data_IF_491385130705
#
_entry.id   IF_491385130705
#
_cell.length_a   1.000
_cell.length_b   1.000
_cell.length_c   1.000
_cell.angle_alpha   90.00
_cell.angle_beta   90.00
_cell.angle_gamma   90.00
#
_symmetry.space_group_name_H-M   'P 1'
#
loop_
_entity.id
_entity.type
_entity.pdbx_description
1 polymer ?
#
# COMPACT_ATOMS: atom_id res chain seq x y z
N UNK A 1 -0.88 -4.23 4.28
CA UNK A 1 -1.92 -3.97 5.55
C UNK A 1 -3.32 -4.78 5.04
N UNK A 2 -4.31 -3.96 4.44
CA UNK A 2 -5.84 -4.83 4.35
C UNK A 2 -5.69 -6.35 3.63
N UNK A 3 -4.86 -6.77 3.29
CA UNK A 3 -4.83 -7.97 3.39
C UNK A 3 -4.38 -9.07 4.23
N UNK A 4 -3.86 -8.40 5.21
CA UNK A 4 -3.43 -9.04 6.35
C UNK A 4 -4.49 -9.13 7.57
N UNK A 5 -5.23 -8.05 7.35
CA UNK A 5 -6.29 -7.82 8.44
C UNK A 5 -7.22 -8.90 7.77
N UNK A 6 -7.29 -8.78 6.50
CA UNK A 6 -8.39 -10.16 5.73
C UNK A 6 -8.44 -11.28 6.61
N UNK A 7 -7.12 -11.62 6.24
CA UNK A 7 -6.58 -12.90 6.71
C UNK A 7 -6.76 -13.41 8.01
N UNK A 8 -6.31 -11.97 8.77
CA UNK A 8 -6.22 -12.14 10.22
C UNK A 8 -8.17 -12.15 11.14
N UNK A 9 -8.94 -11.84 10.02
CA UNK A 9 -10.84 -11.92 10.61
C UNK A 9 -10.69 -10.61 11.31
N UNK A 10 -9.85 -9.97 11.09
CA UNK A 10 -10.51 -8.45 11.70
C UNK A 10 -11.27 -7.55 10.75
N UNK A 11 -11.53 -8.19 9.68
CA UNK A 11 -12.44 -7.33 9.22
C UNK A 11 -12.69 -8.40 7.69
N UNK A 12 -13.90 -7.73 6.82
CA UNK A 12 -13.86 -8.18 5.18
C UNK A 12 -13.97 -6.37 5.21
N UNK A 13 -14.50 -6.93 3.02
CA UNK A 13 -14.51 -5.89 2.45
C UNK A 13 -15.14 -4.44 3.01
N UNK A 14 -16.39 -4.87 3.44
CA UNK A 14 -17.93 -4.01 3.87
C UNK A 14 -17.60 -3.71 5.41
N UNK A 15 -16.92 -4.55 5.97
CA UNK A 15 -16.26 -3.60 7.56
C UNK A 15 -16.71 -2.18 7.75
N UNK A 16 -16.94 -1.36 8.70
CA UNK A 16 -16.80 -0.35 8.80
C UNK A 16 -15.49 -0.50 9.79
N UNK A 17 -14.93 1.40 9.11
CA UNK A 17 -14.13 1.40 9.77
C UNK A 17 -14.52 3.41 10.04
N UNK A 18 -13.55 3.81 10.69
CA UNK A 18 -14.21 5.06 11.58
C UNK A 18 -13.14 6.37 10.87
N UNK A 19 -13.45 7.02 10.17
CA UNK A 19 -12.77 7.97 9.40
C UNK A 19 -12.74 8.79 10.07
N UNK A 20 -12.92 9.84 11.22
CA UNK A 20 -12.77 10.77 12.19
C UNK A 20 -11.02 11.60 13.05
N UNK A 21 -11.03 12.38 13.27
CA UNK A 21 -10.09 12.77 14.23
C UNK A 21 -9.81 11.43 15.42
N UNK A 22 -8.97 11.16 15.53
CA UNK A 22 -8.02 10.25 16.51
C UNK A 22 -7.07 10.22 16.93
N UNK A 23 -6.37 9.62 17.77
CA UNK A 23 -5.19 9.44 18.44
C UNK A 23 -4.76 8.85 19.01
N UNK A 24 -3.40 7.98 18.57
CA UNK A 24 -3.55 6.70 18.85
C UNK A 24 -2.02 6.94 20.03
N UNK A 25 -1.74 6.76 21.27
CA UNK A 25 -1.13 7.98 22.18
C UNK A 25 -1.07 9.17 21.51
N UNK A 26 0.54 9.28 21.37
CA UNK A 26 0.94 10.70 21.12
C UNK A 26 0.91 11.14 19.40
N UNK A 27 0.30 9.89 18.67
CA UNK A 27 0.43 10.05 17.18
C UNK A 27 -1.11 10.54 17.09
N UNK A 28 -1.39 11.47 15.96
CA UNK A 28 -2.63 11.94 15.47
C UNK A 28 -2.85 12.18 13.70
N UNK A 29 -2.78 11.22 12.90
CA UNK A 29 -2.64 11.03 11.95
C UNK A 29 -4.00 12.37 11.46
N UNK A 30 -3.97 12.62 10.09
CA UNK A 30 -4.46 13.46 9.58
C UNK A 30 -5.01 13.12 8.14
N UNK A 31 -5.86 12.82 7.36
CA UNK A 31 -6.28 12.78 5.73
C UNK A 31 -5.85 13.89 5.46
N UNK A 32 -4.84 13.19 3.97
CA UNK A 32 -4.65 14.59 2.79
C UNK A 32 -5.40 15.37 2.85
N UNK A 33 -6.54 15.32 2.49
CA UNK A 33 -7.41 16.17 1.96
C UNK A 33 -8.02 17.25 3.56
N UNK A 34 -7.29 17.16 4.87
CA UNK A 34 -7.81 17.71 5.84
C UNK A 34 -9.39 17.48 5.89
N UNK A 35 -10.19 16.46 5.70
CA UNK A 35 -11.39 16.14 5.72
C UNK A 35 -11.56 14.45 6.60
N UNK A 36 -13.14 14.43 6.89
CA UNK A 36 -13.28 13.45 7.70
C UNK A 36 -15.01 12.96 7.00
N UNK A 37 -14.74 11.74 6.62
CA UNK A 37 -15.96 10.88 6.07
C UNK A 37 -16.67 10.16 6.74
N UNK A 38 -16.70 10.18 8.40
CA UNK A 38 -17.08 9.03 9.54
C UNK A 38 -17.04 7.76 8.85
N UNK A 39 -18.13 7.17 9.62
CA UNK A 39 -18.00 5.41 9.03
C UNK A 39 -17.87 5.30 7.30
N UNK A 40 -16.55 4.40 7.58
CA UNK A 40 -16.24 4.02 5.82
C UNK A 40 -16.33 2.64 5.50
N UNK A 41 -16.53 2.14 4.78
CA UNK A 41 -16.23 0.32 4.48
C UNK A 41 -14.74 0.36 3.97
N UNK A 42 -14.24 -0.84 3.98
CA UNK A 42 -12.64 -1.50 4.43
C UNK A 42 -12.71 -0.99 2.52
N UNK A 43 -13.34 -1.21 1.89
CA UNK A 43 -13.36 -1.24 -0.03
C UNK A 43 -13.29 0.45 0.34
N UNK A 44 -13.79 1.17 0.75
CA UNK A 44 -13.94 3.34 0.61
C UNK A 44 -12.46 3.29 1.02
N UNK A 45 -12.18 3.11 2.03
CA UNK A 45 -11.10 3.45 2.76
C UNK A 45 -9.76 3.23 2.25
N UNK A 46 -9.66 2.04 1.40
CA UNK A 46 -8.47 1.65 0.64
C UNK A 46 -8.38 2.36 -0.19
N UNK A 47 -10.00 2.23 -1.75
CA UNK A 47 -9.29 2.91 -2.73
C UNK A 47 -9.32 4.68 -2.47
N UNK A 48 -9.89 5.12 -1.51
CA UNK A 48 -9.60 6.55 -1.28
C UNK A 48 -8.34 7.06 -0.59
N UNK A 49 -7.53 5.81 0.07
CA UNK A 49 -6.26 5.77 0.51
C UNK A 49 -6.62 6.60 1.91
N UNK A 50 -7.22 6.73 2.56
CA UNK A 50 -7.32 7.27 3.98
C UNK A 50 -6.65 6.85 5.18
N UNK A 51 -6.00 7.95 5.44
CA UNK A 51 -5.11 7.97 6.33
C UNK A 51 -5.23 7.10 7.49
N UNK A 52 -6.03 7.65 8.64
CA UNK A 52 -6.87 7.30 9.76
C UNK A 52 -7.57 6.09 9.97
N UNK A 53 -8.14 5.43 8.77
CA UNK A 53 -8.49 4.41 9.17
C UNK A 53 -7.68 3.08 8.84
N UNK A 54 -6.43 3.59 7.61
CA UNK A 54 -5.18 2.85 7.65
C UNK A 54 -4.58 2.95 8.94
N UNK A 55 -4.34 3.64 10.05
CA UNK A 55 -3.41 3.28 11.07
C UNK A 55 -4.16 2.71 11.96
N UNK A 56 -5.51 2.74 12.21
CA UNK A 56 -6.23 2.30 13.10
C UNK A 56 -6.04 0.62 12.82
N UNK A 57 -6.33 0.49 11.47
CA UNK A 57 -6.16 -1.25 10.79
C UNK A 57 -4.63 -1.27 11.45
N UNK A 58 -3.82 -0.55 11.11
CA UNK A 58 -2.22 -0.82 11.41
C UNK A 58 -2.06 -1.55 13.30
N UNK A 59 -2.64 -0.83 13.75
CA UNK A 59 -2.90 -0.25 15.45
C UNK A 59 -3.09 -1.65 15.43
N UNK A 60 -4.40 -2.23 14.89
CA UNK A 60 -4.93 -3.82 15.43
C UNK A 60 -4.13 -5.28 14.85
N UNK A 61 -3.63 -4.82 13.63
CA UNK A 61 -2.80 -5.59 13.01
C UNK A 61 -1.62 -5.53 13.97
N UNK A 62 -1.03 -4.50 14.51
CA UNK A 62 0.40 -4.15 15.12
C UNK A 62 1.43 -4.14 14.10
N UNK A 63 2.10 -2.42 14.54
CA UNK A 63 3.02 -2.73 13.45
C UNK A 63 4.97 -3.32 13.12
N UNK A 64 4.90 -3.98 14.26
CA UNK A 64 6.48 -4.66 14.39
C UNK A 64 5.81 -6.15 13.70
N UNK A 65 4.49 -6.67 14.08
CA UNK A 65 3.84 -8.12 12.77
C UNK A 65 4.12 -7.54 11.53
N UNK A 66 3.39 -6.43 11.17
CA UNK A 66 3.33 -5.88 9.76
C UNK A 66 4.91 -5.50 9.27
N UNK A 67 5.73 -5.33 9.87
CA UNK A 67 6.92 -5.25 9.37
C UNK A 67 8.01 -6.37 8.99
N UNK A 68 7.78 -7.63 9.85
CA UNK A 68 8.21 -8.74 10.10
C UNK A 68 7.60 -9.87 8.67
N UNK A 69 6.01 -9.39 8.82
CA UNK A 69 5.66 -10.04 6.73
C UNK A 69 5.75 -9.42 5.57
N UNK A 70 6.18 -8.21 5.88
CA UNK A 70 6.89 -7.59 4.85
C UNK A 70 8.33 -8.16 4.48
N UNK A 71 9.16 -7.94 5.43
CA UNK A 71 10.39 -8.59 5.58
C UNK A 71 10.42 -9.96 4.97
N UNK A 72 9.51 -10.88 5.67
CA UNK A 72 9.53 -12.21 4.86
C UNK A 72 9.15 -12.74 3.53
N UNK A 73 8.40 -11.44 3.06
CA UNK A 73 8.09 -11.12 1.55
C UNK A 73 9.28 -10.68 1.24
N UNK A 74 10.13 -10.35 1.40
CA UNK A 74 11.54 -9.79 0.34
C UNK A 74 11.99 -8.17 0.49
N UNK A 75 10.67 -7.54 1.50
CA UNK A 75 10.31 -5.72 1.68
C UNK A 75 11.37 -5.82 2.80
N UNK A 76 12.66 -5.16 2.82
CA UNK A 76 13.35 -4.61 3.90
C UNK A 76 13.11 -3.10 3.80
N UNK A 77 12.09 -2.73 5.09
CA UNK A 77 11.93 -1.40 5.64
C UNK A 77 13.23 -0.85 6.09
N UNK A 78 13.14 0.21 5.52
CA UNK A 78 14.70 1.06 6.01
C UNK A 78 14.33 2.22 6.87
N UNK A 79 14.79 2.24 8.25
CA UNK A 79 14.27 2.58 9.37
C UNK A 79 15.20 4.06 9.98
N UNK A 80 15.22 5.09 10.79
CA UNK A 80 16.16 5.95 10.96
C UNK A 80 17.27 4.80 12.06
N UNK A 81 17.84 4.75 12.18
CA UNK A 81 18.91 4.12 12.85
C UNK A 81 18.01 4.08 14.95
N UNK A 82 17.92 2.93 15.43
CA UNK A 82 17.16 2.39 16.75
C UNK A 82 15.91 2.49 16.56
N UNK A 83 14.77 2.85 15.80
CA UNK A 83 13.48 3.36 15.51
C UNK A 83 13.13 1.95 15.40
N UNK A 84 12.34 1.82 15.46
CA UNK A 84 10.80 0.66 15.99
C UNK A 84 10.04 0.88 14.78
N UNK A 85 9.79 -0.39 14.52
CA UNK A 85 8.53 -0.62 13.83
C UNK A 85 7.21 0.35 14.42
N UNK A 86 6.41 0.90 14.03
CA UNK A 86 5.13 2.13 14.69
C UNK A 86 4.15 1.96 13.70
N UNK A 87 2.99 2.90 13.81
CA UNK A 87 2.07 3.08 13.41
C UNK A 87 2.37 4.47 12.12
N UNK A 88 3.12 4.94 12.12
CA UNK A 88 3.88 6.10 10.81
C UNK A 88 4.61 4.85 9.25
N UNK A 89 4.45 3.68 9.91
CA UNK A 89 4.72 3.11 8.60
C UNK A 89 3.65 2.81 7.49
N UNK A 90 2.62 3.15 7.98
CA UNK A 90 1.76 3.00 7.08
C UNK A 90 1.47 4.05 6.17
N UNK A 91 1.82 4.69 6.77
CA UNK A 91 1.99 6.96 5.94
C UNK A 91 3.14 7.16 5.63
N UNK A 92 3.95 6.36 5.19
CA UNK A 92 5.55 6.39 4.61
C UNK A 92 6.63 6.32 5.68
N UNK A 93 6.28 6.48 6.90
CA UNK A 93 7.63 6.22 8.30
C UNK A 93 8.46 5.42 7.79
N UNK A 94 8.86 4.57 6.15
CA UNK A 94 9.68 3.41 6.13
C UNK A 94 10.22 3.87 4.91
N UNK A 95 11.43 3.64 4.45
CA UNK A 95 11.94 3.22 2.96
C UNK A 95 12.32 1.86 2.72
N UNK A 96 11.45 2.20 1.18
CA UNK A 96 11.90 0.64 0.55
C UNK A 96 12.55 0.84 -0.68
N UNK A 97 12.90 0.01 -1.73
CA UNK A 97 13.43 0.23 -3.17
C UNK A 97 11.69 -0.15 -3.82
N UNK A 98 11.91 0.70 -5.28
CA UNK A 98 11.19 0.32 -6.11
C UNK A 98 10.28 -1.54 -6.02
N UNK A 99 12.33 -1.88 -6.77
CA UNK A 99 12.01 -3.58 -6.81
C UNK A 99 10.91 -4.18 -5.87
N UNK A 100 11.50 -3.67 -4.15
CA UNK A 100 10.97 -4.91 -3.16
C UNK A 100 9.49 -4.33 -3.40
N UNK A 101 8.80 -3.30 -3.47
CA UNK A 101 7.36 -2.87 -3.12
C UNK A 101 6.94 -3.60 -4.72
N UNK A 102 7.73 -3.59 -6.02
CA UNK A 102 6.81 -4.48 -7.25
C UNK A 102 6.78 -5.65 -6.92
N UNK A 103 8.26 -6.18 -6.18
CA UNK A 103 8.39 -8.09 -5.97
C UNK A 103 7.03 -8.05 -4.91
N UNK A 104 6.81 -7.16 -3.85
CA UNK A 104 5.61 -7.52 -2.66
C UNK A 104 4.18 -7.21 -3.57
N UNK A 105 4.27 -6.18 -4.55
CA UNK A 105 2.95 -5.93 -5.24
C UNK A 105 2.08 -7.32 -5.96
N UNK A 106 3.29 -7.85 -6.47
CA UNK A 106 3.01 -9.17 -7.64
C UNK A 106 2.07 -10.21 -7.19
N UNK A 107 2.64 -10.44 -4.81
CA UNK A 107 1.70 -11.18 -5.24
C UNK A 107 -0.03 -11.27 -5.13
N UNK A 108 -0.46 -9.45 -5.62
CA UNK A 108 -1.90 -9.98 -5.91
C UNK A 108 -2.33 -10.60 -7.03
N UNK A 109 -1.23 -10.65 -8.06
CA UNK A 109 -1.51 -11.30 -9.47
C UNK A 109 -1.38 -13.09 -8.99
N UNK A 110 -0.25 -13.05 -8.22
CA UNK A 110 0.00 -14.49 -7.97
C UNK A 110 -1.09 -15.03 -6.77
N UNK A 111 -2.01 -15.09 -6.40
CA UNK A 111 -2.82 -15.61 -5.16
C UNK A 111 -2.18 -15.20 -3.85
N UNK A 112 -1.19 -14.28 -3.71
CA UNK A 112 -0.37 -14.08 -2.48
C UNK A 112 0.38 -14.50 -1.95
N UNK A 113 1.15 -14.89 -3.07
CA UNK A 113 3.02 -15.43 -3.27
C UNK A 113 3.66 -13.88 -3.83
N UNK A 114 4.36 -13.58 -2.71
CA UNK A 114 5.14 -12.60 -3.36
C UNK A 114 6.66 -13.18 -3.92
N UNK A 115 7.51 -12.34 -4.74
CA UNK A 115 8.89 -13.12 -5.31
C UNK A 115 9.30 -12.07 -5.30
N UNK A 116 11.30 -12.31 -4.77
CA UNK A 116 12.10 -11.15 -5.10
C UNK A 116 12.15 -10.49 -6.81
N UNK A 117 12.25 -9.91 -7.48
CA UNK A 117 12.42 -9.85 -8.72
C UNK A 117 13.59 -10.09 -9.16
N UNK A 118 13.75 -10.91 -10.30
CA UNK A 118 15.02 -10.88 -11.10
C UNK A 118 15.09 -10.47 -12.12
N UNK A 119 16.92 -9.95 -12.23
CA UNK A 119 17.23 -9.62 -13.42
C UNK A 119 17.32 -10.26 -14.16
N UNK A 120 17.97 -11.75 -14.09
CA UNK A 120 18.48 -13.06 -14.94
C UNK A 120 16.91 -13.88 -14.88
N UNK A 121 17.02 -14.64 -16.09
CA UNK A 121 16.01 -15.60 -16.29
C UNK A 121 16.44 -17.26 -15.46
N UNK A 122 17.65 -16.95 -15.65
CA UNK A 122 18.48 -18.22 -14.99
C UNK A 122 18.63 -18.07 -13.15
N UNK A 123 18.41 -17.14 -12.43
CA UNK A 123 18.48 -16.48 -11.21
C UNK A 123 17.23 -17.25 -10.71
N UNK A 124 17.57 -17.23 -8.90
CA UNK A 124 16.79 -18.81 -8.79
C UNK A 124 15.82 -17.69 -8.15
N UNK A 125 14.27 -18.15 -7.71
CA UNK A 125 13.03 -17.88 -8.01
C UNK A 125 13.00 -17.80 -6.56
N UNK A 126 12.77 -17.17 -5.33
CA UNK A 126 12.84 -17.23 -3.92
C UNK A 126 11.37 -16.33 -4.29
N UNK A 127 10.94 -17.54 -3.63
CA UNK A 127 8.96 -16.91 -3.50
C UNK A 127 8.21 -17.02 -1.72
N UNK A 128 7.96 -16.30 -1.36
CA UNK A 128 7.14 -16.51 0.07
C UNK A 128 5.25 -16.02 0.20
N UNK A 129 4.89 -16.92 0.81
CA UNK A 129 3.30 -16.04 0.21
C UNK A 129 3.12 -15.21 1.98
N UNK A 130 2.68 -13.61 1.07
CA UNK A 130 2.31 -12.64 2.11
C UNK A 130 1.54 -12.32 2.52
N UNK A 131 0.18 -13.37 1.75
CA UNK A 131 -0.95 -13.28 1.81
C UNK A 131 -1.74 -14.48 1.43
N UNK A 132 -3.18 -14.39 2.26
CA UNK A 132 -3.82 -15.91 0.88
C UNK A 132 -4.41 -15.65 0.15
N UNK A 133 -4.54 -16.47 -0.57
CA UNK A 133 -5.04 -16.22 -2.29
C UNK A 133 -6.61 -15.39 -2.38
N UNK A 134 -7.51 -15.69 -0.97
CA UNK A 134 -8.85 -14.88 -0.89
C UNK A 134 -8.66 -13.55 -0.69
N UNK A 135 -7.56 -13.04 0.29
CA UNK A 135 -7.14 -11.67 1.07
C UNK A 135 -6.87 -10.89 -0.55
N UNK A 136 -5.97 -11.72 -1.12
CA UNK A 136 -5.30 -11.02 -2.35
C UNK A 136 -6.02 -10.95 -3.80
N UNK A 137 -7.13 -11.80 -3.28
CA UNK A 137 -8.50 -11.14 -4.60
C UNK A 137 -9.04 -10.47 -4.21
N UNK A 138 -9.53 -10.48 -3.17
CA UNK A 138 -10.51 -9.25 -2.63
C UNK A 138 -10.09 -7.97 -2.73
N UNK A 139 -8.22 -7.54 -2.35
CA UNK A 139 -7.76 -6.35 -2.25
C UNK A 139 -7.20 -5.88 -3.40
N UNK A 140 -6.94 -6.95 -4.55
CA UNK A 140 -7.11 -6.72 -5.93
C UNK A 140 -8.68 -6.13 -6.69
N UNK A 141 -9.93 -6.95 -6.54
CA UNK A 141 -10.82 -6.26 -6.95
C UNK A 141 -11.38 -5.00 -6.09
N UNK A 142 -11.10 -5.33 -5.16
CA UNK A 142 -11.14 -3.43 -4.58
C UNK A 142 -10.33 -2.25 -5.35
N UNK A 143 -8.98 -2.23 -5.20
CA UNK A 143 -8.35 -1.79 -6.09
C UNK A 143 -8.92 -1.49 -7.89
N UNK A 144 -9.37 -2.77 -7.93
CA UNK A 144 -9.45 -2.52 -9.74
C UNK A 144 -10.44 -1.90 -10.44
N UNK A 145 -11.68 -1.84 -8.90
CA UNK A 145 -13.12 -1.10 -8.70
C UNK A 145 -13.10 0.17 -8.60
N UNK A 146 -11.95 0.67 -7.86
CA UNK A 146 -11.52 1.79 -7.19
C UNK A 146 -10.62 3.07 -8.30
N UNK A 147 -12.17 3.23 -9.72
CA UNK A 147 -11.59 3.94 -10.74
C UNK A 147 -10.36 5.15 -10.62
N UNK A 148 -10.08 5.05 -11.60
CA UNK A 148 -8.38 6.24 -11.78
C UNK A 148 -9.56 7.54 -11.88
N UNK A 149 -9.10 8.78 -11.27
CA UNK A 149 -9.81 9.81 -11.23
C UNK A 149 -9.62 10.44 -12.63
N UNK A 150 -8.37 10.43 -13.77
CA UNK A 150 -8.22 11.01 -14.80
C UNK A 150 -8.53 10.14 -16.09
N UNK A 151 -8.99 8.87 -15.98
CA UNK A 151 -9.80 8.16 -17.12
C UNK A 151 -11.16 8.56 -17.65
N UNK A 152 -11.19 9.19 -18.47
CA UNK A 152 -12.44 9.55 -19.13
C UNK A 152 -12.89 7.49 -19.29
N UNK A 153 -14.10 7.30 -19.39
CA UNK A 153 -14.68 5.85 -19.44
C UNK A 153 -13.93 5.34 -20.76
N UNK A 154 -13.25 4.63 -20.91
CA UNK A 154 -12.67 3.72 -21.51
C UNK A 154 -13.27 2.45 -21.40
N UNK A 155 -13.68 2.01 -22.24
CA UNK A 155 -14.06 0.42 -22.11
C UNK A 155 -12.54 -0.22 -22.50
N UNK A 156 -11.73 0.04 -22.01
CA UNK A 156 -10.35 -0.79 -22.05
C UNK A 156 -10.50 -2.36 -21.13
N UNK A 157 -10.45 -3.47 -22.13
CA UNK A 157 -10.86 -4.80 -21.70
C UNK A 157 -9.46 -5.18 -20.53
N UNK A 158 -8.29 -4.30 -19.86
CA UNK A 158 -7.49 -5.00 -19.07
C UNK A 158 -8.04 -4.65 -17.68
N UNK A 159 -8.44 -4.71 -16.61
CA UNK A 159 -8.49 -4.35 -15.31
C UNK A 159 -7.39 -3.98 -14.95
N UNK A 160 -7.09 -3.28 -14.02
CA UNK A 160 -5.36 -2.97 -13.26
C UNK A 160 -5.81 -2.47 -11.59
N UNK A 161 -5.57 -3.25 -11.28
CA UNK A 161 -5.45 -2.81 -9.81
C UNK A 161 -4.39 -1.76 -9.25
N UNK A 162 -4.58 -0.70 -8.89
CA UNK A 162 -3.43 0.39 -8.74
C UNK A 162 -3.83 0.90 -7.24
N UNK A 163 -2.45 1.48 -6.37
CA UNK A 163 -2.30 2.52 -5.52
C UNK A 163 -1.70 2.98 -5.58
N UNK A 164 -1.75 4.75 -5.73
CA UNK A 164 -1.11 5.85 -4.91
C UNK A 164 -0.37 5.46 -3.85
N UNK A 165 1.13 5.86 -3.43
CA UNK A 165 1.59 6.68 -2.14
C UNK A 165 2.43 8.07 -2.50
N UNK A 166 2.02 8.66 -1.49
CA UNK A 166 2.87 9.84 -0.95
C UNK A 166 3.95 10.11 0.02
N UNK A 167 4.80 9.82 0.46
CA UNK A 167 5.70 10.00 1.74
C UNK A 167 5.25 11.23 2.29
N UNK A 168 5.85 11.47 3.46
CA UNK A 168 5.34 12.39 4.39
C UNK A 168 6.23 13.96 3.54
N UNK A 169 5.82 14.80 3.59
CA UNK A 169 6.53 16.32 3.56
C UNK A 169 6.93 15.87 2.03
N UNK A 170 6.09 15.28 0.88
CA UNK A 170 6.42 15.14 -0.55
C UNK A 170 7.70 15.25 -1.47
N UNK A 171 8.26 14.12 -0.45
CA UNK A 171 9.45 13.57 -0.94
C UNK A 171 9.40 12.83 -2.18
N UNK A 172 8.01 11.59 -2.44
CA UNK A 172 8.62 10.85 -3.12
C UNK A 172 6.97 10.53 -3.24
N UNK A 173 7.03 10.61 -4.75
CA UNK A 173 5.48 10.07 -5.19
C UNK A 173 5.50 8.64 -6.42
N UNK A 174 4.80 7.63 -5.66
CA UNK A 174 3.90 6.99 -5.95
C UNK A 174 3.33 5.91 -6.69
N UNK A 175 3.42 5.10 -7.78
CA UNK A 175 2.13 4.40 -8.17
C UNK A 175 2.65 2.99 -8.05
N UNK A 176 1.71 2.06 -8.10
CA UNK A 176 2.04 0.50 -8.14
C UNK A 176 0.65 0.26 -8.90
N UNK A 177 0.85 -0.59 -10.54
CA UNK A 177 -0.27 -0.73 -11.29
C UNK A 177 0.34 -2.32 -11.56
N UNK A 178 -1.04 -3.21 -10.90
CA UNK A 178 -0.93 -4.97 -10.94
C UNK A 178 -1.43 -5.32 -12.03
N UNK A 179 -1.40 -6.28 -12.99
CA UNK A 179 -2.37 -6.85 -13.68
C UNK A 179 -2.28 -8.11 -13.54
N UNK A 180 -2.92 -9.25 -14.40
CA UNK A 180 -3.13 -10.44 -14.91
C UNK A 180 -1.35 -10.97 -14.76
N UNK A 181 -0.51 -10.10 -15.92
CA UNK A 181 0.49 -10.78 -16.32
C UNK A 181 1.29 -9.73 -16.34
N UNK A 182 1.34 -8.23 -15.76
CA UNK A 182 2.92 -7.35 -14.93
C UNK A 182 1.95 -6.61 -13.94
N UNK A 183 3.24 -6.66 -13.09
CA UNK A 183 3.39 -5.36 -12.09
C UNK A 183 4.02 -4.29 -12.40
N UNK A 184 3.26 -3.07 -12.07
CA UNK A 184 4.59 -2.08 -13.07
C UNK A 184 4.74 -1.10 -11.74
N UNK A 185 5.63 -1.17 -11.26
CA UNK A 185 6.22 0.43 -10.12
C UNK A 185 6.40 1.55 -11.04
N UNK A 186 5.96 3.02 -10.70
CA UNK A 186 6.31 4.31 -10.74
C UNK A 186 7.12 5.00 -9.43
N UNK A 187 8.30 5.10 -9.34
CA UNK A 187 8.70 6.41 -8.57
C UNK A 187 9.12 7.75 -9.02
N UNK A 188 8.53 8.89 -8.56
CA UNK A 188 9.23 10.19 -8.76
C UNK A 188 9.52 10.70 -7.63
N UNK A 189 11.03 11.08 -7.75
CA UNK A 189 11.70 11.73 -6.49
C UNK A 189 12.87 12.23 -6.53
N UNK A 190 13.03 12.61 -5.59
CA UNK A 190 15.04 13.27 -5.96
C UNK A 190 15.70 12.03 -5.10
N UNK A 191 16.99 11.63 -5.22
CA UNK A 191 17.99 10.85 -4.63
C UNK A 191 18.52 11.52 -3.29
N UNK A 192 18.29 12.53 -3.41
CA UNK A 192 18.94 13.54 -1.79
C UNK A 192 17.60 13.35 -0.67
N UNK A 193 16.16 13.39 -1.25
CA UNK A 193 14.89 13.24 -0.68
C UNK A 193 14.71 14.79 -0.31
N UNK A 194 15.12 15.83 -0.95
CA UNK A 194 14.66 16.81 -1.33
C UNK A 194 13.04 17.01 -1.38
N UNK A 195 12.33 17.53 -0.66
CA UNK A 195 11.39 17.69 -0.75
C UNK A 195 10.62 18.84 -1.95
N UNK A 196 9.36 18.23 -3.04
CA UNK A 196 8.57 18.50 -3.84
C UNK A 196 6.92 19.07 -4.02
N UNK A 197 6.88 20.13 -3.14
CA UNK A 197 4.81 20.04 -3.13
C UNK A 197 4.64 19.62 -4.02
N UNK A 198 5.20 19.59 -5.16
CA UNK A 198 4.42 19.37 -6.66
C UNK A 198 3.91 17.08 -6.74
N UNK A 199 5.12 16.51 -5.79
CA UNK A 199 4.73 15.28 -5.69
C UNK A 199 4.31 14.63 -5.22
N UNK A 200 2.94 14.65 -5.74
CA UNK A 200 1.73 14.17 -5.06
C UNK A 200 1.33 12.76 -5.71
N UNK A 201 1.68 11.94 -5.58
CA UNK A 201 1.54 10.35 -6.26
C UNK A 201 0.60 10.19 -7.01
N UNK A 202 -1.16 10.28 -6.64
CA UNK A 202 -2.14 10.43 -7.79
C UNK A 202 -1.88 11.30 -9.51
N UNK A 203 -1.36 12.75 -8.86
CA UNK A 203 -0.68 13.51 -10.23
C UNK A 203 0.81 13.09 -11.19
N UNK A 204 1.52 12.58 -10.47
CA UNK A 204 2.86 12.59 -10.79
C UNK A 204 3.31 11.23 -11.23
N UNK A 205 2.98 10.10 -10.30
CA UNK A 205 3.06 8.88 -10.59
C UNK A 205 2.13 7.65 -10.87
N UNK A 206 1.00 8.37 -11.31
CA UNK A 206 -0.44 7.66 -11.84
C UNK A 206 -0.51 7.71 -13.11
#
# INVERSE_FOLDING_TARGET
>A
LYALALDDGLVHSESLLVDAPQNFGDYAPGNFQASFNGPVSVSEALQRSLNVPAVDLLERVGPVRFAAQLRNAGVKLRMPQGATPNLSLILGGGGTTLEELVGAYAALARGGVAAHPRLMPDAPLVETRLMSAGAAFIVREILESGGRPDTPFRETSARVAWKTGTSFGFRDAWAVGVTDRYTVGIWVGRPDGTPNPGFFGANTAA
#
